data_IF_730020353903
#
_entry.id   IF_730020353903
#
_cell.length_a   1.000
_cell.length_b   1.000
_cell.length_c   1.000
_cell.angle_alpha   90.00
_cell.angle_beta   90.00
_cell.angle_gamma   90.00
#
_symmetry.space_group_name_H-M   'P 1'
#
loop_
_entity.id
_entity.type
_entity.pdbx_description
1 polymer ?
#
# COMPACT_ATOMS: atom_id res chain seq x y z
N UNK A 1 -20.70 27.78 -44.30
CA UNK A 1 -21.33 27.48 -43.20
C UNK A 1 -21.63 26.45 -42.55
N UNK A 2 -21.45 25.10 -43.09
CA UNK A 2 -21.47 23.70 -42.05
C UNK A 2 -20.52 23.23 -41.68
N UNK A 3 -19.35 23.86 -43.11
CA UNK A 3 -17.52 23.68 -42.53
C UNK A 3 -17.30 23.72 -41.30
N UNK A 4 -17.58 25.32 -41.07
CA UNK A 4 -17.02 26.39 -40.29
C UNK A 4 -17.52 25.49 -38.49
N UNK A 5 -18.97 25.35 -39.02
CA UNK A 5 -19.22 24.56 -37.56
C UNK A 5 -19.04 23.00 -37.13
N UNK A 6 -18.73 22.39 -38.07
CA UNK A 6 -17.99 21.46 -37.66
C UNK A 6 -16.96 21.32 -37.36
N UNK A 7 -15.95 22.30 -37.98
CA UNK A 7 -14.46 22.66 -37.39
C UNK A 7 -14.64 22.90 -35.73
N UNK A 8 -15.19 24.04 -35.58
CA UNK A 8 -15.89 24.91 -34.19
C UNK A 8 -16.26 23.49 -33.16
N UNK A 9 -16.86 22.50 -33.22
CA UNK A 9 -17.43 21.46 -32.81
C UNK A 9 -16.22 20.04 -32.69
N UNK A 10 -15.42 20.21 -33.66
CA UNK A 10 -14.19 19.56 -33.17
C UNK A 10 -13.47 20.16 -32.52
N UNK A 11 -13.18 21.57 -32.52
CA UNK A 11 -11.88 21.98 -31.43
C UNK A 11 -12.54 22.03 -30.15
N UNK A 12 -13.87 21.95 -30.26
CA UNK A 12 -14.70 22.40 -28.64
C UNK A 12 -14.76 20.73 -28.32
N UNK A 13 -14.83 19.80 -28.94
CA UNK A 13 -14.59 18.02 -28.53
C UNK A 13 -12.95 18.19 -28.13
N UNK A 14 -12.14 18.37 -28.54
CA UNK A 14 -10.95 17.66 -28.48
C UNK A 14 -10.57 18.76 -27.50
N UNK A 15 -10.92 19.90 -26.97
CA UNK A 15 -10.75 20.65 -25.52
C UNK A 15 -11.50 20.13 -24.65
N UNK A 16 -12.75 19.80 -24.66
CA UNK A 16 -13.82 19.23 -23.85
C UNK A 16 -12.56 17.83 -23.44
N UNK A 17 -12.12 16.66 -24.48
CA UNK A 17 -11.28 15.91 -24.48
C UNK A 17 -10.09 15.58 -23.70
N UNK A 18 -8.75 17.08 -24.39
CA UNK A 18 -7.85 17.33 -23.26
C UNK A 18 -8.07 17.94 -21.85
N UNK A 19 -9.41 19.02 -21.46
CA UNK A 19 -9.88 18.89 -20.10
C UNK A 19 -10.00 17.78 -19.43
N UNK A 20 -10.94 16.73 -19.57
CA UNK A 20 -11.20 15.66 -19.20
C UNK A 20 -9.16 14.31 -19.06
N UNK A 21 -8.84 14.67 -19.88
CA UNK A 21 -7.53 13.98 -19.55
C UNK A 21 -6.59 14.32 -18.74
N UNK A 22 -6.51 15.63 -18.38
CA UNK A 22 -6.27 16.43 -17.27
C UNK A 22 -6.67 16.54 -15.99
N UNK A 23 -7.83 16.10 -16.19
CA UNK A 23 -9.03 16.24 -15.03
C UNK A 23 -8.19 14.27 -14.19
N UNK A 24 -8.53 13.29 -15.23
CA UNK A 24 -8.28 11.62 -14.79
C UNK A 24 -6.72 11.73 -14.17
N UNK A 25 -5.84 12.12 -14.90
CA UNK A 25 -4.39 12.54 -14.47
C UNK A 25 -4.11 13.01 -12.58
N UNK A 26 -5.23 13.93 -12.04
CA UNK A 26 -5.70 14.39 -10.74
C UNK A 26 -6.15 12.62 -9.96
N UNK A 27 -5.80 11.75 -9.72
CA UNK A 27 -6.12 10.58 -9.59
C UNK A 27 -4.45 10.14 -8.49
N UNK A 28 -3.46 10.80 -8.47
CA UNK A 28 -2.50 10.02 -8.10
C UNK A 28 -1.61 11.54 -7.08
N UNK A 29 -1.34 10.75 -5.84
CA UNK A 29 -0.53 12.05 -4.79
C UNK A 29 -1.16 12.88 -4.23
N UNK A 30 -2.15 12.52 -3.39
CA UNK A 30 -2.40 13.31 -1.88
C UNK A 30 -1.18 13.11 -0.91
N UNK A 31 -0.67 14.18 -1.39
CA UNK A 31 0.75 14.47 0.30
C UNK A 31 0.41 13.95 1.99
N UNK A 32 -0.83 14.61 1.56
CA UNK A 32 -1.45 14.41 3.30
C UNK A 32 -1.70 13.08 3.62
N UNK A 33 -2.28 12.62 2.43
CA UNK A 33 -2.76 10.86 2.88
C UNK A 33 -1.23 9.72 2.66
N UNK A 34 -0.42 10.10 2.19
CA UNK A 34 0.54 9.88 2.44
C UNK A 34 1.80 9.97 3.60
N UNK A 35 1.78 11.59 3.83
CA UNK A 35 2.30 11.56 5.31
C UNK A 35 1.93 10.79 6.28
N UNK A 36 0.13 10.71 6.25
CA UNK A 36 -0.29 9.50 7.60
C UNK A 36 0.08 8.54 7.11
N UNK A 37 -0.07 7.64 5.68
CA UNK A 37 0.90 6.56 5.84
C UNK A 37 1.77 5.95 6.68
N UNK A 38 2.82 6.77 5.53
CA UNK A 38 4.34 6.97 6.63
C UNK A 38 4.50 7.11 7.94
N UNK A 39 3.76 7.87 8.85
CA UNK A 39 3.93 8.14 9.90
C UNK A 39 3.46 7.14 10.85
N UNK A 40 1.74 6.40 10.52
CA UNK A 40 1.17 5.37 10.94
C UNK A 40 2.53 3.73 11.01
N UNK A 41 3.05 4.08 9.37
CA UNK A 41 4.11 2.64 8.88
C UNK A 41 5.59 2.93 10.53
N UNK A 42 5.72 4.10 10.71
CA UNK A 42 6.92 4.35 11.33
C UNK A 42 6.28 4.64 12.86
N UNK A 43 5.49 3.87 13.52
CA UNK A 43 4.59 4.33 14.33
C UNK A 43 4.73 4.96 15.16
N UNK A 44 4.70 6.25 14.34
CA UNK A 44 5.08 7.52 14.95
C UNK A 44 3.95 8.02 15.75
N UNK A 45 3.20 8.87 16.47
CA UNK A 45 1.99 9.81 17.39
C UNK A 45 2.20 11.09 16.29
N UNK A 46 1.13 11.48 16.13
CA UNK A 46 0.81 12.87 15.67
C UNK A 46 1.25 13.87 16.73
N UNK A 47 1.26 13.85 17.44
CA UNK A 47 1.85 14.90 18.71
C UNK A 47 3.54 14.54 18.19
N UNK A 48 4.20 13.95 18.28
CA UNK A 48 5.18 13.81 18.17
C UNK A 48 5.80 13.60 16.67
N UNK A 49 5.44 13.87 15.72
CA UNK A 49 5.50 14.30 14.33
C UNK A 49 5.37 15.51 14.61
N UNK A 50 4.05 16.31 15.34
CA UNK A 50 4.22 17.43 14.96
C UNK A 50 5.04 18.78 16.15
N UNK A 51 5.57 17.90 17.25
CA UNK A 51 7.26 18.39 17.64
C UNK A 51 8.02 18.29 17.19
N UNK A 52 8.52 17.58 16.69
CA UNK A 52 9.70 16.87 15.41
C UNK A 52 9.59 18.24 14.37
N UNK A 53 8.66 18.87 13.48
CA UNK A 53 8.44 19.76 12.67
C UNK A 53 8.37 20.97 13.08
N UNK A 54 7.62 21.00 14.57
CA UNK A 54 7.90 22.44 14.90
C UNK A 54 6.56 23.50 14.67
N UNK A 55 5.33 22.21 14.64
CA UNK A 55 4.02 22.59 14.52
C UNK A 55 3.26 22.36 15.26
N UNK A 56 1.85 23.03 15.56
CA UNK A 56 1.06 22.33 16.59
C UNK A 56 0.67 20.72 16.03
N UNK A 57 -0.34 19.64 17.13
CA UNK A 57 -0.56 19.13 16.17
C UNK A 57 -2.35 19.49 15.25
N UNK A 58 -2.95 20.40 15.73
CA UNK A 58 -3.97 20.38 14.69
C UNK A 58 -3.18 20.88 13.13
N UNK A 59 -2.25 21.73 13.01
CA UNK A 59 -1.52 22.09 12.35
C UNK A 59 -0.93 20.68 11.55
N UNK A 60 -0.57 19.88 12.04
CA UNK A 60 -0.31 18.75 11.38
C UNK A 60 -1.34 17.50 11.07
N UNK A 61 -2.19 17.78 11.48
CA UNK A 61 -3.85 16.98 11.01
C UNK A 61 -4.60 17.77 10.26
N UNK A 62 -3.95 19.42 9.29
CA UNK A 62 -4.74 19.87 8.69
C UNK A 62 -3.34 19.44 7.62
N UNK A 63 -2.12 19.15 7.65
CA UNK A 63 -1.53 18.98 6.59
C UNK A 63 -1.88 17.40 6.18
N UNK A 64 -1.90 16.69 6.79
CA UNK A 64 -2.06 14.91 6.33
C UNK A 64 -3.92 15.14 6.07
N UNK A 65 -4.52 16.32 5.85
CA UNK A 65 -5.83 16.70 5.02
C UNK A 65 -5.98 17.18 3.61
N UNK A 66 -4.46 17.74 3.10
CA UNK A 66 -4.35 18.58 2.37
C UNK A 66 -4.12 17.82 1.01
N UNK A 67 -4.27 17.70 -0.23
CA UNK A 67 -3.33 17.04 -1.25
C UNK A 67 -2.70 17.57 -1.95
N UNK A 68 -1.95 18.61 -1.69
CA UNK A 68 -0.62 19.09 -1.82
C UNK A 68 -0.24 20.08 -0.23
N UNK A 69 1.17 19.47 -0.24
CA UNK A 69 1.90 20.46 0.80
C UNK A 69 3.07 21.10 0.12
N UNK A 70 3.34 22.11 0.80
CA UNK A 70 4.72 23.15 0.23
C UNK A 70 6.13 21.89 0.43
N UNK A 71 7.04 21.74 -0.34
CA UNK A 71 8.16 21.76 -0.74
C UNK A 71 8.91 21.67 0.79
N UNK A 72 8.60 23.02 1.35
CA UNK A 72 9.19 23.05 2.80
C UNK A 72 8.78 22.53 3.96
N UNK A 73 7.84 22.16 4.27
CA UNK A 73 6.74 21.10 5.01
C UNK A 73 7.27 19.82 4.57
N UNK A 74 7.45 19.36 3.22
CA UNK A 74 7.39 17.39 2.97
C UNK A 74 8.90 17.13 3.10
N UNK A 75 9.99 18.41 2.90
CA UNK A 75 11.14 18.42 3.12
C UNK A 75 11.69 18.01 4.55
N UNK A 76 10.84 18.58 5.75
CA UNK A 76 10.56 18.53 7.03
C UNK A 76 10.63 17.15 7.63
N UNK A 77 8.88 16.89 6.73
CA UNK A 77 8.59 15.95 7.75
C UNK A 77 9.46 14.68 6.86
N UNK A 78 9.81 14.07 6.18
CA UNK A 78 10.38 13.31 5.35
C UNK A 78 12.02 13.38 5.89
N UNK A 79 13.15 14.41 6.67
CA UNK A 79 13.65 14.36 7.27
C UNK A 79 13.24 13.84 9.14
N UNK A 80 11.92 14.09 9.68
CA UNK A 80 11.24 13.94 10.63
C UNK A 80 11.11 11.97 10.93
N UNK A 81 10.77 11.84 9.32
CA UNK A 81 10.49 10.34 9.72
C UNK A 81 11.43 9.37 8.86
N UNK A 82 12.94 9.89 8.67
CA UNK A 82 13.58 9.28 8.15
C UNK A 82 13.65 8.31 6.89
N UNK A 83 12.79 9.30 5.33
CA UNK A 83 12.08 8.71 4.43
C UNK A 83 13.17 10.26 3.18
N UNK A 84 13.49 9.20 1.82
CA UNK A 84 13.86 10.38 1.27
C UNK A 84 12.06 11.54 0.88
N UNK A 85 12.20 12.67 0.65
CA UNK A 85 11.29 13.15 -0.08
C UNK A 85 10.20 12.60 -1.01
N UNK A 86 10.92 11.87 -1.87
CA UNK A 86 10.16 11.40 -3.01
C UNK A 86 9.10 10.08 -2.64
N UNK A 87 9.39 9.79 -1.45
CA UNK A 87 8.34 8.57 -0.70
C UNK A 87 7.41 9.21 -0.23
N UNK A 88 7.24 10.01 -0.51
CA UNK A 88 5.68 11.27 0.01
C UNK A 88 4.98 11.90 -1.72
N UNK A 89 5.92 12.25 -2.24
CA UNK A 89 5.55 12.19 -3.94
C UNK A 89 5.54 11.40 -4.67
N UNK A 90 5.62 9.81 -4.61
CA UNK A 90 5.93 8.83 -5.29
C UNK A 90 4.84 7.58 -5.15
N UNK A 91 4.28 7.67 -3.85
CA UNK A 91 3.92 6.69 -3.62
C UNK A 91 2.88 6.55 -4.66
N UNK A 92 3.11 5.54 -5.93
CA UNK A 92 2.42 4.92 -6.60
C UNK A 92 1.50 3.81 -6.12
N UNK A 93 0.38 3.71 -5.89
CA UNK A 93 -0.72 2.98 -6.58
C UNK A 93 -0.27 1.30 -6.43
N UNK A 94 0.47 0.66 -5.17
CA UNK A 94 1.41 -0.28 -5.43
C UNK A 94 1.06 -1.30 -4.07
N UNK A 95 0.46 -0.86 -3.07
CA UNK A 95 0.53 -1.38 -1.81
C UNK A 95 -0.34 -0.32 -1.14
N UNK A 96 -1.64 -0.44 -1.33
CA UNK A 96 -2.74 -0.92 -0.69
C UNK A 96 -3.05 -1.77 -0.07
N UNK A 97 -2.50 -2.31 0.65
CA UNK A 97 -2.69 -3.74 1.66
C UNK A 97 -3.90 -3.32 2.50
N UNK A 98 -5.06 -3.52 1.73
CA UNK A 98 -6.17 -3.68 2.22
C UNK A 98 -6.33 -4.94 3.08
N UNK A 99 -5.50 -4.87 4.40
CA UNK A 99 -6.34 -6.18 4.81
C UNK A 99 -7.73 -6.58 5.46
N UNK A 100 -8.41 -7.08 4.47
CA UNK A 100 -9.60 -7.44 4.40
C UNK A 100 -9.82 -8.31 5.76
N UNK A 101 -10.46 -7.72 6.87
CA UNK A 101 -11.06 -9.21 7.81
C UNK A 101 -11.83 -9.42 7.15
N UNK A 102 -11.78 -10.83 6.78
CA UNK A 102 -12.15 -12.23 6.50
C UNK A 102 -13.65 -12.37 7.37
N UNK A 103 -14.29 -11.52 8.15
CA UNK A 103 -15.54 -11.78 8.87
C UNK A 103 -16.67 -11.25 8.88
N UNK A 104 -16.63 -10.21 7.42
CA UNK A 104 -18.20 -9.30 7.50
C UNK A 104 -18.26 -9.44 6.01
N UNK A 105 -18.99 -10.30 5.07
CA UNK A 105 -19.09 -10.85 4.03
C UNK A 105 -20.11 -9.74 3.41
N UNK A 106 -19.41 -8.89 2.35
CA UNK A 106 -19.99 -8.38 1.39
C UNK A 106 -18.96 -7.53 0.53
N UNK A 107 -18.27 -8.45 0.16
CA UNK A 107 -16.91 -7.89 -1.06
C UNK A 107 -16.21 -8.88 -1.68
N UNK A 108 -16.41 -9.69 -2.59
CA UNK A 108 -15.50 -10.82 -3.40
C UNK A 108 -14.62 -10.28 -3.82
N UNK A 109 -13.24 -9.51 -3.24
CA UNK A 109 -12.33 -9.55 -4.22
C UNK A 109 -11.85 -11.16 -4.09
N UNK A 110 -11.81 -11.72 -4.85
CA UNK A 110 -11.31 -12.55 -5.39
C UNK A 110 -9.96 -13.04 -5.34
N UNK A 111 -9.50 -12.53 -4.00
CA UNK A 111 -7.77 -12.79 -4.39
C UNK A 111 -7.30 -14.75 -4.60
N UNK A 112 -7.23 -14.94 -6.21
CA UNK A 112 -7.34 -16.16 -6.70
C UNK A 112 -5.50 -16.03 -5.97
N UNK A 113 -4.69 -17.16 -5.36
CA UNK A 113 -3.67 -17.00 -5.28
C UNK A 113 -2.81 -17.73 -6.69
N UNK A 114 -1.72 -17.26 -7.00
CA UNK A 114 -1.22 -17.95 -7.90
C UNK A 114 -0.40 -19.18 -7.43
N UNK A 115 -0.26 -19.94 -6.94
CA UNK A 115 -0.07 -21.05 -6.16
C UNK A 115 -1.50 -22.09 -5.81
N UNK A 116 -1.78 -23.19 -5.97
CA UNK A 116 -2.67 -24.34 -5.78
C UNK A 116 -2.99 -24.64 -4.59
N UNK A 117 -3.89 -24.21 -3.43
CA UNK A 117 -3.33 -24.55 -2.28
C UNK A 117 -3.41 -25.95 -1.97
N UNK A 118 -4.11 -26.56 -2.40
CA UNK A 118 -3.91 -28.37 -2.34
C UNK A 118 -2.74 -28.59 -2.41
N UNK A 119 -1.83 -28.12 -3.59
CA UNK A 119 -0.38 -28.23 -3.65
C UNK A 119 0.52 -28.50 -2.60
N UNK A 120 0.44 -27.45 -1.75
CA UNK A 120 0.76 -26.63 -0.63
C UNK A 120 0.80 -27.25 0.56
N UNK A 121 -0.47 -27.63 0.75
CA UNK A 121 -0.84 -29.21 1.89
C UNK A 121 -0.42 -30.34 1.40
N UNK A 122 -0.11 -30.52 0.04
CA UNK A 122 0.35 -32.20 0.06
C UNK A 122 1.96 -31.99 0.44
N UNK A 123 2.82 -30.32 0.02
CA UNK A 123 3.69 -30.48 0.20
C UNK A 123 4.23 -30.85 1.93
N UNK A 124 2.89 -30.20 2.29
CA UNK A 124 3.67 -30.35 3.94
C UNK A 124 3.09 -31.29 4.50
N UNK A 125 2.53 -32.53 4.25
CA UNK A 125 2.34 -33.79 4.30
C UNK A 125 2.78 -34.48 4.25
N UNK A 126 3.92 -34.51 3.23
CA UNK A 126 4.77 -35.35 3.03
C UNK A 126 5.90 -34.97 3.68
N UNK A 127 6.72 -33.30 4.46
CA UNK A 127 7.43 -32.86 4.87
C UNK A 127 7.08 -33.82 6.32
N UNK A 128 5.71 -33.41 6.92
CA UNK A 128 5.29 -34.28 8.29
C UNK A 128 5.35 -35.55 8.13
N UNK A 129 5.27 -36.36 7.54
CA UNK A 129 5.15 -38.43 7.15
C UNK A 129 6.77 -38.66 7.20
N UNK A 130 7.70 -37.39 6.68
CA UNK A 130 9.56 -37.32 6.58
C UNK A 130 9.65 -37.33 8.07
N UNK A 131 9.10 -35.99 9.23
CA UNK A 131 10.13 -36.04 10.56
C UNK A 131 9.16 -36.97 11.35
N UNK A 132 8.17 -37.63 10.94
CA UNK A 132 7.27 -38.72 11.53
C UNK A 132 8.13 -39.71 11.60
N UNK A 133 9.12 -40.40 10.24
CA UNK A 133 9.55 -41.50 10.22
C UNK A 133 10.85 -41.32 11.10
N UNK A 134 11.79 -40.00 10.55
CA UNK A 134 12.72 -40.20 11.23
C UNK A 134 12.86 -39.85 13.29
N UNK A 135 11.80 -39.50 13.12
CA UNK A 135 11.12 -39.63 15.19
C UNK A 135 11.62 -41.39 15.42
N UNK A 136 10.89 -42.30 14.39
CA UNK A 136 10.68 -43.20 14.79
C UNK A 136 11.78 -43.81 14.55
N UNK A 137 12.58 -43.67 13.70
CA UNK A 137 14.08 -44.52 13.46
C UNK A 137 14.84 -43.97 14.67
N UNK A 138 14.84 -42.96 15.15
CA UNK A 138 15.75 -42.41 16.26
C UNK A 138 15.04 -42.92 17.59
N UNK A 139 14.01 -43.41 17.93
CA UNK A 139 13.22 -44.03 19.05
C UNK A 139 13.64 -45.34 19.01
N UNK A 140 13.53 -46.45 17.83
CA UNK A 140 14.24 -47.19 17.18
C UNK A 140 15.55 -47.71 17.63
N UNK A 141 16.65 -46.71 17.48
CA UNK A 141 18.05 -46.61 17.53
C UNK A 141 18.49 -46.24 19.65
N UNK A 142 17.80 -45.54 20.03
CA UNK A 142 17.57 -45.45 21.10
C UNK A 142 17.34 -46.98 21.89
N UNK A 143 15.93 -46.95 21.77
CA UNK A 143 16.04 -48.55 22.25
C UNK A 143 16.52 -49.42 22.11
N UNK A 144 17.36 -50.09 20.93
CA UNK A 144 18.25 -51.05 20.92
C UNK A 144 19.99 -50.65 20.93
N UNK A 145 19.97 -49.35 21.31
CA UNK A 145 21.13 -49.09 22.35
C UNK A 145 21.03 -49.07 23.91
N UNK A 146 19.74 -49.66 24.51
CA UNK A 146 19.73 -49.88 25.58
C UNK A 146 19.70 -51.64 26.01
N UNK A 147 19.89 -52.39 25.46
CA UNK A 147 20.51 -53.27 25.68
C UNK A 147 21.62 -54.15 25.32
#
# INVERSE_FOLDING_TARGET
>A
MLLINLFSYFCNRVNFIIKTMEAITVKGNNHGANVRRWREWRNVKQDVLADSIGVSQATLSSYEKKDKLDQEILVKIAKALDIPVEAITEIGEGSSISIVNAYDNSGSINYSPTFNPIDKIIELYDKLLETEREKVKLLEEILNGRK
#
